data_IF_239652400427
#
_entry.id   IF_239652400427
#
_cell.length_a   1.000
_cell.length_b   1.000
_cell.length_c   1.000
_cell.angle_alpha   90.00
_cell.angle_beta   90.00
_cell.angle_gamma   90.00
#
_symmetry.space_group_name_H-M   'P 1'
#
loop_
_entity.id
_entity.type
_entity.pdbx_description
1 polymer ?
#
# COMPACT_ATOMS: atom_id res chain seq x y z
N UNK A 1 6.24 2.66 9.67
CA UNK A 1 5.26 2.39 8.75
C UNK A 1 4.21 1.67 9.52
N UNK A 2 2.84 1.47 8.91
CA UNK A 2 1.89 0.66 8.47
C UNK A 2 1.00 0.62 7.66
N UNK A 3 1.54 1.10 6.83
CA UNK A 3 0.95 0.88 4.99
C UNK A 3 1.83 0.80 4.40
N UNK A 4 1.86 0.03 2.85
CA UNK A 4 2.50 -0.30 2.20
C UNK A 4 1.94 0.23 0.55
N UNK A 5 2.43 0.57 -0.34
CA UNK A 5 2.17 0.36 -1.49
C UNK A 5 3.03 -1.01 -2.44
N UNK A 6 2.07 -1.81 -2.54
CA UNK A 6 2.78 -2.75 -2.52
C UNK A 6 2.99 -2.86 -4.50
N UNK A 7 2.06 -2.43 -5.33
CA UNK A 7 2.46 -2.51 -6.76
C UNK A 7 3.91 -1.54 -6.85
N UNK A 8 4.41 -0.49 -5.93
CA UNK A 8 5.91 0.59 -6.15
C UNK A 8 6.64 -0.30 -5.05
N UNK A 9 6.50 -1.16 -4.11
CA UNK A 9 7.13 -1.62 -3.45
C UNK A 9 8.02 -0.46 -2.01
N UNK A 10 6.76 0.28 -2.04
CA UNK A 10 7.58 1.49 -0.81
C UNK A 10 6.62 1.26 0.21
N UNK A 11 7.11 1.28 1.49
CA UNK A 11 6.80 1.48 3.08
C UNK A 11 5.46 3.28 3.26
N UNK A 12 4.57 3.09 3.58
CA UNK A 12 4.32 4.46 3.98
C UNK A 12 3.61 4.91 5.58
N UNK A 13 3.64 5.96 5.61
CA UNK A 13 2.89 6.51 7.25
C UNK A 13 1.23 6.93 7.01
N UNK A 14 0.51 6.88 7.33
CA UNK A 14 -0.92 6.75 7.43
C UNK A 14 -1.40 8.09 6.73
N UNK A 15 -0.26 9.03 6.84
CA UNK A 15 -1.15 10.11 5.92
C UNK A 15 -0.58 10.53 4.59
N UNK A 16 0.67 9.64 3.83
CA UNK A 16 1.15 9.51 2.58
C UNK A 16 0.40 8.38 2.02
N UNK A 17 -0.44 7.33 2.91
CA UNK A 17 -1.05 6.20 2.54
C UNK A 17 -2.95 6.82 2.21
N UNK A 18 -3.11 8.20 2.46
CA UNK A 18 -4.08 8.96 2.12
C UNK A 18 -4.01 9.40 0.64
N UNK A 19 -2.54 9.81 0.65
CA UNK A 19 -2.35 10.87 -0.35
C UNK A 19 -2.45 9.89 -1.94
N UNK A 20 -1.87 8.73 -1.74
CA UNK A 20 -1.40 7.84 -2.68
C UNK A 20 -2.78 6.89 -2.98
N UNK A 21 -3.82 6.74 -2.10
CA UNK A 21 -5.39 6.22 -2.42
C UNK A 21 -5.42 7.03 -3.40
N UNK A 22 -5.98 8.60 -3.43
CA UNK A 22 -6.54 10.17 -4.02
C UNK A 22 -6.01 9.77 -5.38
N UNK A 23 -4.46 9.08 -5.85
CA UNK A 23 -3.47 8.88 -7.26
C UNK A 23 -4.53 7.75 -8.14
N UNK A 24 -5.56 6.44 -6.96
CA UNK A 24 -5.98 5.82 -7.84
C UNK A 24 -4.99 4.55 -7.92
N UNK A 25 -6.19 3.56 -8.19
CA UNK A 25 -5.49 1.68 -7.91
C UNK A 25 -4.70 1.20 -9.09
N UNK A 26 -4.85 2.60 -10.81
CA UNK A 26 -3.49 1.75 -11.51
C UNK A 26 -2.66 2.50 -11.29
N UNK A 27 -2.49 3.89 -10.34
CA UNK A 27 -0.94 4.26 -10.07
C UNK A 27 -0.55 3.74 -8.61
N UNK A 28 -1.26 3.35 -7.37
CA UNK A 28 -0.63 3.30 -6.82
C UNK A 28 -2.00 2.36 -5.60
N UNK A 29 -1.58 1.05 -5.17
CA UNK A 29 -2.11 -0.17 -4.27
C UNK A 29 -1.67 0.05 -3.27
N UNK A 30 -2.36 0.18 -2.05
CA UNK A 30 -1.86 0.85 -0.81
C UNK A 30 -2.91 -0.57 0.02
N UNK A 31 -2.07 -0.87 0.83
CA UNK A 31 -2.63 -2.18 2.20
C UNK A 31 -2.23 -1.57 3.10
N UNK A 32 -2.72 -2.02 4.07
CA UNK A 32 -1.87 -2.08 5.77
C UNK A 32 -1.37 -2.92 5.77
N UNK A 33 -0.29 -2.87 6.45
CA UNK A 33 0.81 -4.41 6.64
C UNK A 33 0.22 -5.28 7.75
N UNK A 34 -0.46 -4.88 8.84
CA UNK A 34 -1.35 -5.37 9.59
C UNK A 34 -2.39 -5.52 9.59
N UNK A 35 -3.82 -4.87 9.15
CA UNK A 35 -4.85 -5.05 8.86
C UNK A 35 -5.50 -5.26 7.59
N UNK A 36 -4.66 -5.77 6.49
CA UNK A 36 -5.19 -6.14 5.26
C UNK A 36 -4.49 -7.20 4.96
N UNK A 37 -5.54 -8.50 4.53
CA UNK A 37 -5.13 -9.75 4.13
C UNK A 37 -3.94 -9.21 2.97
N UNK A 38 -2.56 -10.28 3.24
CA UNK A 38 -2.31 -10.31 1.74
C UNK A 38 -2.13 -11.79 1.19
N UNK A 39 -2.03 -11.57 -0.37
CA UNK A 39 -1.35 -12.51 -1.24
C UNK A 39 0.10 -13.18 -1.25
N UNK A 40 0.24 -14.28 -1.57
CA UNK A 40 1.68 -14.52 -1.47
C UNK A 40 2.74 -13.72 -3.10
N UNK A 41 1.61 -13.03 -3.61
CA UNK A 41 2.29 -12.56 -5.07
C UNK A 41 2.67 -11.40 -4.80
N UNK A 42 2.19 -10.47 -3.95
CA UNK A 42 1.91 -9.03 -2.96
C UNK A 42 3.15 -8.60 -2.17
N UNK A 43 3.72 -10.29 -2.26
CA UNK A 43 4.81 -10.35 -0.76
C UNK A 43 6.15 -10.35 -1.36
N UNK A 44 6.08 -10.96 -2.57
CA UNK A 44 7.32 -11.40 -3.79
C UNK A 44 8.28 -9.91 -3.99
#
# INVERSE_FOLDING_TARGET
PRWASWNLGIFLCIRCAGIHRNLGVHISKVKSVNLDTWTPEQVV
#
